data_IF_632603737389
#
_entry.id   IF_632603737389
#
_cell.length_a   1.000
_cell.length_b   1.000
_cell.length_c   1.000
_cell.angle_alpha   90.00
_cell.angle_beta   90.00
_cell.angle_gamma   90.00
#
_symmetry.space_group_name_H-M   'P 1'
#
loop_
_entity.id
_entity.type
_entity.pdbx_description
1 polymer ?
#
# COMPACT_ATOMS: atom_id res chain seq x y z
N UNK A 1 -19.34 3.32 3.31
CA UNK A 1 -19.12 1.87 3.50
C UNK A 1 -17.97 1.92 2.52
N UNK A 2 -17.09 0.94 2.87
CA UNK A 2 -16.06 0.32 2.12
C UNK A 2 -15.72 -0.48 0.89
N UNK A 3 -15.81 0.29 -0.42
CA UNK A 3 -16.11 -0.45 -1.30
C UNK A 3 -15.18 -1.54 -1.91
N UNK A 4 -14.22 -0.66 -1.85
CA UNK A 4 -12.87 -1.43 -2.33
C UNK A 4 -11.62 -1.32 -1.57
N UNK A 5 -11.65 -2.46 -0.85
CA UNK A 5 -10.02 -2.40 0.26
C UNK A 5 -8.77 -2.45 -0.83
N UNK A 6 -8.81 -2.75 -1.57
CA UNK A 6 -7.43 -2.72 -2.62
C UNK A 6 -7.07 -1.49 -3.35
N UNK A 7 -8.19 -1.09 -3.39
CA UNK A 7 -8.17 1.18 -4.17
C UNK A 7 -7.83 1.19 -3.30
N UNK A 8 -8.73 1.61 -2.24
CA UNK A 8 -8.27 2.40 -0.68
C UNK A 8 -6.67 1.97 -0.52
N UNK A 9 -6.21 0.44 -0.14
CA UNK A 9 -4.33 0.55 0.04
C UNK A 9 -3.63 0.78 -1.14
N UNK A 10 -4.09 0.73 -2.11
CA UNK A 10 -3.66 1.50 -3.60
C UNK A 10 -2.95 3.34 -3.57
N UNK A 11 -4.58 3.83 -2.67
CA UNK A 11 -4.79 5.15 -2.77
C UNK A 11 -3.82 5.47 -1.62
N UNK A 12 -4.06 4.69 -0.45
CA UNK A 12 -3.30 5.53 0.50
C UNK A 12 -1.75 5.69 0.64
N UNK A 13 -1.00 4.78 -0.50
CA UNK A 13 0.43 4.57 -0.42
C UNK A 13 0.59 5.54 -1.75
N UNK A 14 -0.08 5.62 -2.59
CA UNK A 14 0.29 7.12 -3.63
C UNK A 14 0.29 7.98 -2.84
N UNK A 15 -0.48 8.49 -2.20
CA UNK A 15 -0.95 9.31 -1.33
C UNK A 15 0.18 10.17 -0.42
N UNK A 16 0.39 9.41 0.71
CA UNK A 16 1.87 9.17 1.12
C UNK A 16 3.17 8.88 0.66
N UNK A 17 3.17 8.75 -0.91
CA UNK A 17 4.85 8.88 -1.69
C UNK A 17 4.33 10.29 -1.89
N UNK A 18 3.13 10.67 -2.36
CA UNK A 18 3.53 12.42 -3.05
C UNK A 18 3.26 13.17 -1.51
N UNK A 19 2.88 12.92 -0.80
CA UNK A 19 2.80 13.99 0.53
C UNK A 19 4.09 13.98 1.35
N UNK A 20 5.01 12.68 1.00
CA UNK A 20 6.60 12.43 1.33
C UNK A 20 6.33 11.46 2.91
N UNK A 21 5.36 11.02 3.35
CA UNK A 21 5.43 10.21 4.62
C UNK A 21 6.27 9.32 4.43
N UNK A 22 6.93 9.07 6.03
CA UNK A 22 7.86 8.05 6.14
C UNK A 22 6.89 6.42 5.87
N UNK A 23 5.82 6.79 5.89
CA UNK A 23 4.95 5.33 6.39
C UNK A 23 3.21 5.76 6.22
N UNK A 24 2.39 4.78 5.03
CA UNK A 24 1.18 4.38 5.08
C UNK A 24 1.04 3.40 6.26
N UNK A 25 -0.55 3.46 6.71
CA UNK A 25 -0.81 2.83 7.82
C UNK A 25 -2.43 2.54 7.63
N UNK A 26 -2.82 1.60 7.63
CA UNK A 26 -4.41 1.31 7.57
C UNK A 26 -4.83 -0.56 7.80
N UNK A 27 -5.89 -0.75 8.08
CA UNK A 27 -6.18 -1.91 8.54
C UNK A 27 -5.92 -3.10 7.39
N UNK A 28 -4.85 -4.21 8.21
CA UNK A 28 -4.84 -5.22 7.33
C UNK A 28 -5.52 -6.24 6.45
N UNK A 29 -5.17 -6.91 5.65
CA UNK A 29 -6.09 -8.16 5.14
C UNK A 29 -5.08 -9.39 5.34
N UNK A 30 -5.37 -10.24 4.84
CA UNK A 30 -4.16 -11.20 3.79
C UNK A 30 -3.53 -10.78 2.56
N UNK A 31 -4.91 -10.40 1.71
CA UNK A 31 -4.76 -9.81 0.52
C UNK A 31 -3.52 -8.49 0.79
N UNK A 32 -3.46 -7.45 1.41
CA UNK A 32 -2.80 -5.77 1.53
C UNK A 32 -1.79 -6.42 1.79
N UNK A 33 -1.44 -7.28 2.79
CA UNK A 33 -0.01 -8.19 3.40
C UNK A 33 0.58 -8.50 1.81
N UNK A 34 0.25 -9.35 0.81
CA UNK A 34 0.44 -9.78 -0.26
C UNK A 34 0.98 -8.67 -1.11
N UNK A 35 0.05 -7.73 -1.62
CA UNK A 35 0.70 -7.01 -1.75
C UNK A 35 1.62 -6.22 -1.62
N UNK A 36 2.05 -5.62 -0.28
CA UNK A 36 2.50 -5.35 0.14
C UNK A 36 4.20 -5.95 0.50
N UNK A 37 4.29 -7.55 0.98
CA UNK A 37 5.22 -8.19 -0.01
C UNK A 37 5.51 -7.97 -0.91
N UNK A 38 5.12 -8.31 -2.07
CA UNK A 38 5.15 -8.10 -3.57
C UNK A 38 6.34 -6.86 -3.50
N UNK A 39 5.81 -6.05 -3.39
CA UNK A 39 5.70 -4.09 -3.25
C UNK A 39 7.51 -4.05 -2.69
N UNK A 40 7.39 -4.53 -1.65
CA UNK A 40 9.18 -4.53 -1.27
C UNK A 40 10.16 -5.93 -1.80
N UNK A 41 9.85 -6.90 -1.84
CA UNK A 41 10.24 -7.31 -2.85
C UNK A 41 11.51 -7.05 -4.29
N UNK A 42 10.37 -6.22 -4.83
CA UNK A 42 10.56 -5.84 -6.47
C UNK A 42 10.64 -4.33 -5.57
N UNK A 43 11.35 -3.57 -4.44
CA UNK A 43 11.75 -2.56 -4.26
C UNK A 43 10.82 -1.26 -4.29
N UNK A 44 9.89 -1.36 -4.44
CA UNK A 44 9.25 -0.08 -4.47
C UNK A 44 8.82 0.50 -3.09
N UNK A 45 8.66 -0.13 -2.11
CA UNK A 45 8.67 0.30 -0.55
C UNK A 45 9.84 0.32 0.02
N UNK A 46 10.25 0.44 1.15
CA UNK A 46 11.37 0.46 2.36
C UNK A 46 10.27 -1.38 2.89
N UNK A 47 9.62 -2.08 3.27
CA UNK A 47 9.26 -2.67 4.03
C UNK A 47 7.91 -2.41 4.25
N UNK A 48 7.37 -3.59 4.93
CA UNK A 48 6.33 -3.31 5.94
C UNK A 48 6.28 -4.46 7.38
N UNK A 49 5.03 -3.89 7.93
CA UNK A 49 4.94 -4.42 9.45
C UNK A 49 3.26 -4.80 9.54
N UNK A 50 3.21 -5.67 10.04
CA UNK A 50 1.52 -6.16 11.03
C UNK A 50 1.80 -5.72 12.36
N UNK A 51 0.95 -4.81 12.79
CA UNK A 51 1.20 -4.27 14.13
C UNK A 51 -0.47 -4.56 14.66
N UNK A 52 -0.75 -4.63 16.15
CA UNK A 52 -2.22 -4.25 17.10
C UNK A 52 -2.62 -5.97 17.38
N UNK A 53 -3.86 -5.88 18.02
CA UNK A 53 -4.08 -7.03 18.47
C UNK A 53 -4.81 -7.82 17.21
N UNK A 54 -4.66 -9.37 17.33
CA UNK A 54 -5.37 -10.05 16.47
C UNK A 54 -6.73 -9.74 15.85
N UNK A 55 -7.28 -9.21 16.43
CA UNK A 55 -8.99 -8.71 16.08
C UNK A 55 -8.55 -7.18 15.08
N UNK A 56 -8.12 -6.81 15.25
CA UNK A 56 -7.62 -5.43 14.74
C UNK A 56 -6.28 -5.44 14.11
N UNK A 57 -5.41 -6.06 13.05
CA UNK A 57 -4.50 -5.21 13.17
C UNK A 57 -4.11 -4.24 11.84
N UNK A 58 -3.55 -3.68 12.11
CA UNK A 58 -3.09 -2.60 11.35
C UNK A 58 -1.64 -3.18 10.59
N UNK A 59 -1.40 -2.60 8.67
CA UNK A 59 -0.63 -2.79 8.10
C UNK A 59 0.35 -1.68 7.90
N UNK A 60 1.34 -1.52 8.27
CA UNK A 60 2.04 -0.64 8.13
C UNK A 60 3.08 -0.66 6.90
N UNK A 61 2.97 0.23 5.80
CA UNK A 61 3.79 0.13 4.89
C UNK A 61 5.18 1.85 5.06
N UNK A 62 6.62 1.24 5.14
CA UNK A 62 7.42 2.09 4.75
C UNK A 62 7.63 2.83 3.55
N UNK A 63 7.79 3.72 2.91
CA UNK A 63 7.82 4.23 1.74
C UNK A 63 8.92 4.60 1.53
N UNK A 64 9.87 4.74 0.22
CA UNK A 64 11.08 4.32 0.17
C UNK A 64 11.11 5.85 -1.17
N UNK A 65 12.04 6.68 -0.93
CA UNK A 65 12.50 7.91 -1.53
C UNK A 65 14.16 7.37 -2.36
N UNK A 66 14.76 7.79 -3.25
CA UNK A 66 15.87 8.02 -4.17
C UNK A 66 16.28 9.29 -3.30
N UNK A 67 17.85 9.01 -3.27
CA UNK A 67 18.97 10.36 -2.64
C UNK A 67 18.46 11.68 -2.83
N UNK A 68 17.80 12.05 -4.31
CA UNK A 68 17.03 13.31 -4.44
C UNK A 68 16.23 13.59 -3.67
N UNK A 69 15.24 12.26 -3.32
CA UNK A 69 14.44 12.68 -2.29
C UNK A 69 13.11 12.21 -3.37
N UNK A 70 13.32 12.07 -4.03
CA UNK A 70 11.85 11.78 -4.96
C UNK A 70 11.87 10.44 -4.65
N UNK A 71 9.97 10.22 -4.41
CA UNK A 71 9.50 8.99 -4.46
C UNK A 71 9.56 7.93 -6.06
N UNK A 72 10.47 6.69 -5.11
CA UNK A 72 10.19 5.81 -5.94
C UNK A 72 9.24 4.74 -6.52
N UNK A 73 7.89 5.20 -5.74
CA UNK A 73 6.57 5.00 -6.63
C UNK A 73 6.30 6.58 -7.38
N UNK A 74 6.21 6.35 -8.87
CA UNK A 74 5.88 7.21 -9.66
C UNK A 74 4.09 7.19 -9.74
N UNK A 75 3.59 5.92 -9.88
CA UNK A 75 2.25 5.61 -10.51
C UNK A 75 1.55 4.23 -9.70
N UNK A 76 0.40 4.34 -9.35
CA UNK A 76 -0.39 3.31 -8.75
C UNK A 76 -1.88 3.24 -9.35
N UNK A 77 -1.80 2.04 -9.88
CA UNK A 77 -3.61 1.87 -10.52
C UNK A 77 -3.98 0.70 -10.16
N UNK A 78 -5.39 0.85 -9.91
CA UNK A 78 -6.53 -0.47 -9.80
C UNK A 78 -7.07 -0.77 -11.48
N UNK A 79 -6.58 -2.03 -11.94
CA UNK A 79 -7.27 -2.31 -13.06
C UNK A 79 -8.60 -2.89 -13.05
N UNK A 80 -8.59 -4.10 -12.65
CA UNK A 80 -9.95 -4.74 -12.02
C UNK A 80 -10.78 -4.24 -10.91
N UNK A 81 -12.09 -3.93 -11.00
CA UNK A 81 -13.02 -3.08 -10.62
C UNK A 81 -14.10 -3.82 -10.02
N UNK A 82 -14.77 -3.60 -8.71
CA UNK A 82 -16.35 -4.02 -8.18
C UNK A 82 -16.85 -4.27 -9.59
N UNK A 83 -17.59 -3.39 -9.95
CA UNK A 83 -18.04 -2.37 -11.38
C UNK A 83 -17.90 -3.28 -12.81
N UNK A 84 -16.45 -3.60 -12.80
CA UNK A 84 -16.16 -4.17 -13.96
C UNK A 84 -15.17 -5.14 -13.51
N UNK A 85 -14.66 -6.45 -13.87
CA UNK A 85 -13.98 -7.24 -13.85
C UNK A 85 -13.34 -7.27 -15.13
N UNK A 86 -11.80 -7.41 -14.63
CA UNK A 86 -10.65 -7.64 -15.97
C UNK A 86 -10.18 -9.43 -15.66
N UNK A 87 -9.97 -10.09 -16.47
CA UNK A 87 -9.56 -11.42 -16.32
C UNK A 87 -8.25 -12.28 -17.36
#
# INVERSE_FOLDING_TARGET
MMTDPIADFLTRVRNSSNSRHRRAVMPSSKIKVAIAKILAEEGFVSGYSVTGDKARPNLIVGMKYSDKGQPVISGIERVSRPGQRTY
#
